data_IF_342215693119
#
_entry.id   IF_342215693119
#
_cell.length_a   1.000
_cell.length_b   1.000
_cell.length_c   1.000
_cell.angle_alpha   90.00
_cell.angle_beta   90.00
_cell.angle_gamma   90.00
#
_symmetry.space_group_name_H-M   'P 1'
#
loop_
_entity.id
_entity.type
_entity.pdbx_description
1 polymer ?
#
# COMPACT_ATOMS: atom_id res chain seq x y z
N UNK A 1 -27.08 -15.50 -3.15
CA UNK A 1 -26.47 -15.68 -1.99
C UNK A 1 -24.59 -14.76 -2.53
N UNK A 2 -24.68 -13.45 -2.01
CA UNK A 2 -23.38 -13.52 -2.20
C UNK A 2 -22.55 -13.82 -1.39
N UNK A 3 -21.40 -14.50 -1.03
CA UNK A 3 -20.76 -14.64 0.23
C UNK A 3 -20.08 -12.97 0.65
N UNK A 4 -20.39 -12.93 1.90
CA UNK A 4 -19.72 -11.66 2.09
C UNK A 4 -18.18 -11.34 2.32
N UNK A 5 -17.84 -10.34 1.67
CA UNK A 5 -16.49 -10.32 1.68
C UNK A 5 -16.49 -10.38 3.82
N UNK A 6 -14.90 -11.17 3.74
CA UNK A 6 -14.57 -11.39 4.84
C UNK A 6 -13.84 -10.32 5.17
N UNK A 7 -14.82 -9.39 5.89
CA UNK A 7 -14.72 -8.74 6.75
C UNK A 7 -12.46 -8.68 7.51
N UNK A 8 -11.96 -7.63 6.83
CA UNK A 8 -10.83 -7.31 7.20
C UNK A 8 -10.75 -7.37 8.74
N UNK A 9 -10.43 -8.04 9.61
CA UNK A 9 -10.32 -7.65 11.02
C UNK A 9 -11.42 -8.05 12.24
N UNK A 10 -11.79 -8.56 12.63
CA UNK A 10 -11.72 -9.33 14.25
C UNK A 10 -12.34 -10.35 14.61
N UNK A 11 -13.14 -11.13 14.01
CA UNK A 11 -13.91 -12.03 14.86
C UNK A 11 -13.99 -13.78 14.42
N UNK A 12 -12.88 -14.06 13.18
CA UNK A 12 -13.03 -15.60 12.76
C UNK A 12 -11.38 -16.31 13.32
N UNK A 13 -11.36 -16.02 14.63
CA UNK A 13 -10.60 -16.34 15.69
C UNK A 13 -10.46 -17.86 16.30
N UNK A 14 -12.29 -17.71 16.53
CA UNK A 14 -12.71 -19.06 17.69
C UNK A 14 -13.08 -20.13 16.41
N UNK A 15 -12.38 -20.90 15.74
CA UNK A 15 -13.01 -22.31 15.59
C UNK A 15 -12.12 -23.13 16.18
N UNK A 16 -12.77 -23.86 17.07
CA UNK A 16 -11.92 -25.37 17.40
C UNK A 16 -11.47 -26.21 16.91
N UNK A 17 -10.14 -26.97 17.02
CA UNK A 17 -9.40 -27.98 16.47
C UNK A 17 -8.87 -27.96 14.93
N UNK A 18 -8.04 -26.70 14.62
CA UNK A 18 -7.22 -26.57 13.22
C UNK A 18 -5.85 -26.74 13.83
N UNK A 19 -4.84 -27.45 13.02
CA UNK A 19 -3.53 -27.78 13.48
C UNK A 19 -3.20 -26.44 13.79
N UNK A 20 -2.28 -26.47 14.29
CA UNK A 20 -1.00 -25.24 14.57
C UNK A 20 -0.24 -25.10 13.78
N UNK A 21 -0.27 -24.48 12.63
CA UNK A 21 0.35 -23.80 11.49
C UNK A 21 1.29 -23.03 12.47
N UNK A 22 3.01 -23.24 12.03
CA UNK A 22 4.04 -22.02 12.49
C UNK A 22 3.89 -21.02 11.70
N UNK A 23 3.37 -19.88 12.31
CA UNK A 23 4.02 -18.84 10.74
C UNK A 23 5.51 -18.72 10.28
N UNK A 24 5.76 -18.64 9.57
CA UNK A 24 6.92 -18.05 8.99
C UNK A 24 7.52 -17.28 10.42
N UNK A 25 8.76 -17.22 10.37
CA UNK A 25 9.35 -16.45 11.54
C UNK A 25 9.71 -15.11 10.67
N UNK A 26 9.64 -13.84 11.66
CA UNK A 26 9.70 -12.31 11.70
C UNK A 26 11.01 -12.01 11.05
N UNK A 27 11.67 -12.77 11.20
CA UNK A 27 13.32 -12.89 10.72
C UNK A 27 13.33 -13.37 9.34
N UNK A 28 12.47 -13.83 8.91
CA UNK A 28 13.15 -13.83 7.12
C UNK A 28 12.82 -13.04 6.60
N UNK A 29 11.55 -11.92 7.26
CA UNK A 29 11.40 -10.94 6.80
C UNK A 29 12.67 -10.06 6.60
N UNK A 30 13.14 -10.03 7.51
CA UNK A 30 14.21 -8.84 8.06
C UNK A 30 15.51 -9.85 6.91
N UNK A 31 16.01 -10.81 6.78
CA UNK A 31 16.93 -11.35 5.63
C UNK A 31 16.49 -10.97 4.75
N UNK A 32 14.98 -11.54 4.47
CA UNK A 32 14.74 -11.03 2.93
C UNK A 32 14.71 -9.66 2.31
N UNK A 33 14.74 -8.95 2.91
CA UNK A 33 14.83 -7.36 3.05
C UNK A 33 16.63 -6.88 2.66
N UNK A 34 17.28 -7.42 3.58
CA UNK A 34 18.71 -7.46 4.00
C UNK A 34 19.48 -8.01 2.50
N UNK A 35 18.70 -9.30 2.09
CA UNK A 35 19.43 -9.87 0.69
C UNK A 35 19.12 -9.14 -0.50
N UNK A 36 17.45 -8.77 -0.89
CA UNK A 36 17.23 -7.70 -1.66
C UNK A 36 18.25 -6.20 -1.89
N UNK A 37 18.50 -5.87 -0.81
CA UNK A 37 19.07 -4.56 -0.68
C UNK A 37 20.68 -4.78 -1.10
N UNK A 38 21.20 -5.71 -0.62
CA UNK A 38 22.68 -6.12 -0.89
C UNK A 38 22.47 -6.63 -2.23
N UNK A 39 21.35 -7.24 -2.76
CA UNK A 39 21.77 -7.79 -4.46
C UNK A 39 21.45 -6.26 -4.96
N UNK A 40 20.42 -5.45 -4.90
CA UNK A 40 20.67 -4.34 -5.72
C UNK A 40 21.75 -3.25 -5.83
N UNK A 41 22.23 -3.35 -4.29
CA UNK A 41 23.75 -2.50 -4.08
C UNK A 41 24.95 -2.90 -4.93
N UNK A 42 24.98 -4.60 -4.94
CA UNK A 42 26.01 -4.97 -5.76
C UNK A 42 25.74 -5.39 -7.12
N UNK A 43 24.82 -4.98 -7.75
CA UNK A 43 24.45 -5.30 -8.90
C UNK A 43 24.52 -4.08 -10.28
N UNK A 44 25.00 -3.45 -9.40
CA UNK A 44 25.12 -1.80 -10.46
C UNK A 44 23.90 -1.94 -11.27
N UNK A 45 22.85 -2.13 -10.97
CA UNK A 45 21.46 -1.77 -12.12
C UNK A 45 21.45 -0.35 -12.19
N UNK A 46 21.61 0.24 -13.66
CA UNK A 46 21.83 1.99 -13.86
C UNK A 46 20.48 2.14 -13.41
N UNK A 47 20.74 3.40 -12.02
CA UNK A 47 20.14 3.86 -11.13
C UNK A 47 19.02 3.94 -12.64
N UNK A 48 17.57 4.17 -12.70
CA UNK A 48 16.71 4.80 -12.50
C UNK A 48 16.69 5.86 -11.49
N UNK A 49 17.94 6.71 -11.73
CA UNK A 49 17.87 7.77 -10.57
C UNK A 49 16.98 8.59 -10.77
N UNK A 50 16.07 9.11 -10.28
CA UNK A 50 15.90 11.00 -10.01
C UNK A 50 15.48 11.04 -8.49
N UNK A 51 16.94 11.55 -7.66
CA UNK A 51 16.88 12.84 -7.85
C UNK A 51 15.72 14.32 -6.98
N UNK A 52 15.49 12.74 -5.87
CA UNK A 52 14.53 13.69 -4.48
C UNK A 52 15.67 14.28 -4.14
N UNK A 53 15.50 15.93 -3.76
CA UNK A 53 15.95 16.47 -2.78
C UNK A 53 15.19 16.07 -1.19
N UNK A 54 16.37 15.97 -0.09
CA UNK A 54 15.52 15.86 1.33
C UNK A 54 14.48 14.68 1.59
N UNK A 55 13.53 15.48 1.59
CA UNK A 55 11.98 14.88 2.35
C UNK A 55 11.70 14.12 1.64
N UNK A 56 11.55 14.10 0.06
CA UNK A 56 10.61 13.39 -1.21
C UNK A 56 11.22 11.97 -0.78
N UNK A 57 12.55 11.97 -0.89
CA UNK A 57 13.19 11.09 -1.26
C UNK A 57 12.94 10.08 0.25
N UNK A 58 13.30 10.54 1.43
CA UNK A 58 12.40 9.61 2.96
C UNK A 58 11.12 9.40 2.14
N UNK A 59 10.02 10.05 1.81
CA UNK A 59 9.04 9.81 1.68
C UNK A 59 8.90 8.38 0.51
N UNK A 60 9.21 8.68 -0.63
CA UNK A 60 9.51 7.31 -1.93
C UNK A 60 10.35 6.40 -1.01
N UNK A 61 11.20 6.32 -0.17
CA UNK A 61 12.07 5.44 -0.11
C UNK A 61 11.02 4.51 1.58
N UNK A 62 10.53 5.14 2.25
CA UNK A 62 9.13 5.00 2.79
C UNK A 62 8.36 4.16 2.10
N UNK A 63 7.80 4.50 0.95
CA UNK A 63 6.76 3.68 -0.05
C UNK A 63 7.49 2.44 -0.07
N UNK A 64 8.53 2.35 -0.42
CA UNK A 64 9.32 1.59 -1.15
C UNK A 64 9.18 0.09 0.13
N UNK A 65 9.53 0.67 1.35
CA UNK A 65 9.25 -0.69 2.18
C UNK A 65 8.17 -0.75 3.05
N UNK A 66 7.26 0.28 2.70
CA UNK A 66 5.47 -0.29 2.88
C UNK A 66 5.21 -1.15 2.00
N UNK A 67 5.24 -1.11 0.32
CA UNK A 67 5.06 -2.18 -0.61
C UNK A 67 5.33 -3.68 -0.33
N UNK A 68 6.73 -3.50 0.07
CA UNK A 68 7.30 -5.14 0.77
C UNK A 68 7.02 -5.56 1.83
N UNK A 69 6.30 -4.52 2.63
CA UNK A 69 5.62 -4.94 4.01
C UNK A 69 4.68 -5.55 4.08
N UNK A 70 3.55 -5.59 2.69
CA UNK A 70 2.49 -5.49 2.40
C UNK A 70 2.55 -7.40 1.70
N UNK A 71 3.90 -7.50 1.02
CA UNK A 71 3.94 -8.77 0.65
C UNK A 71 4.31 -9.27 1.24
N UNK A 72 5.01 -9.28 1.95
CA UNK A 72 4.97 -10.28 3.61
C UNK A 72 3.99 -10.66 3.94
N UNK A 73 2.82 -9.42 4.35
CA UNK A 73 1.60 -10.30 5.31
C UNK A 73 1.13 -11.33 4.34
N UNK A 74 0.55 -10.60 2.58
CA UNK A 74 0.11 -11.45 2.24
C UNK A 74 0.86 -13.13 1.66
N UNK A 75 2.41 -13.07 1.68
CA UNK A 75 3.22 -13.61 1.84
C UNK A 75 2.72 -15.00 2.90
N UNK A 76 2.73 -14.53 4.11
CA UNK A 76 2.27 -15.60 5.26
C UNK A 76 0.45 -15.72 5.01
N UNK A 77 -0.41 -15.04 4.60
CA UNK A 77 -1.39 -15.27 4.15
C UNK A 77 -1.82 -16.47 3.12
N UNK A 78 -0.79 -16.56 1.88
CA UNK A 78 -0.84 -17.45 1.09
C UNK A 78 -0.23 -18.85 1.60
N UNK A 79 0.91 -18.59 2.68
CA UNK A 79 0.99 -19.67 3.41
C UNK A 79 0.20 -20.83 3.63
N UNK A 80 -1.05 -19.94 4.55
CA UNK A 80 -1.70 -20.19 5.37
C UNK A 80 -2.73 -21.07 4.89
N UNK A 81 -3.40 -20.39 3.52
CA UNK A 81 -4.22 -20.70 2.12
C UNK A 81 -3.78 -21.63 1.80
N UNK A 82 -2.21 -22.11 1.25
CA UNK A 82 -2.12 -23.08 0.99
C UNK A 82 -1.84 -24.79 2.00
N UNK A 83 -1.71 -24.46 3.21
CA UNK A 83 -2.34 -25.59 3.78
C UNK A 83 -3.39 -26.01 4.65
N UNK A 84 -4.16 -24.46 4.57
CA UNK A 84 -5.84 -24.98 5.18
C UNK A 84 -6.91 -24.88 4.30
N UNK A 85 -6.45 -23.99 2.56
CA UNK A 85 -7.52 -23.96 2.09
C UNK A 85 -8.60 -22.33 2.53
N UNK A 86 -7.89 -22.21 3.77
CA UNK A 86 -8.37 -20.85 4.20
C UNK A 86 -7.86 -19.76 4.04
N UNK A 87 -8.24 -18.62 3.52
CA UNK A 87 -7.85 -17.19 3.36
C UNK A 87 -8.56 -16.16 4.30
N UNK A 88 -7.68 -16.37 5.64
CA UNK A 88 -7.81 -15.56 6.65
C UNK A 88 -5.97 -14.87 6.93
N UNK A 89 -6.36 -13.51 7.63
CA UNK A 89 -5.44 -12.69 7.77
C UNK A 89 -4.27 -13.25 8.92
N UNK A 90 -2.92 -13.13 8.63
CA UNK A 90 -1.95 -14.13 9.51
C UNK A 90 -2.18 -13.90 11.11
N UNK A 91 -1.88 -15.01 11.59
CA UNK A 91 -1.87 -15.48 13.23
C UNK A 91 -0.82 -14.63 13.87
N UNK A 92 0.19 -14.52 12.63
CA UNK A 92 1.66 -13.59 13.48
C UNK A 92 0.99 -11.99 13.18
N UNK A 93 0.97 -11.41 14.66
CA UNK A 93 0.51 -10.35 15.11
C UNK A 93 1.67 -9.52 14.20
N UNK A 94 3.13 -10.17 13.76
CA UNK A 94 4.38 -8.85 13.09
C UNK A 94 3.43 -9.09 11.60
N UNK A 95 3.51 -10.14 11.28
CA UNK A 95 2.76 -10.35 9.80
C UNK A 95 1.59 -9.36 9.42
N UNK A 96 0.38 -9.42 10.40
CA UNK A 96 -0.45 -8.83 10.52
C UNK A 96 -0.27 -7.18 10.66
N UNK A 97 0.82 -6.58 11.72
CA UNK A 97 1.18 -4.78 11.31
C UNK A 97 1.86 -4.70 9.92
N UNK A 98 2.42 -5.67 9.26
CA UNK A 98 3.55 -5.51 8.10
C UNK A 98 1.80 -5.20 6.87
N UNK A 99 1.32 -5.73 6.74
CA UNK A 99 -0.02 -5.47 5.76
C UNK A 99 -0.89 -4.14 6.16
N UNK A 100 -1.21 -3.82 7.64
CA UNK A 100 -2.18 -2.79 7.89
C UNK A 100 -1.46 -1.58 8.11
N UNK A 101 -0.19 -1.72 8.72
CA UNK A 101 0.62 -0.56 9.54
C UNK A 101 1.10 0.04 7.55
N UNK A 102 1.38 -0.94 6.83
CA UNK A 102 1.39 -0.53 5.39
C UNK A 102 0.55 0.46 4.60
N UNK A 103 -0.54 -0.31 4.72
CA UNK A 103 -2.06 0.40 3.90
C UNK A 103 -2.07 1.41 4.89
N UNK A 104 -2.15 1.87 6.16
CA UNK A 104 -2.33 2.78 7.09
C UNK A 104 -1.56 3.64 6.72
N UNK A 105 -0.24 3.68 6.50
CA UNK A 105 0.68 4.66 6.32
C UNK A 105 0.62 4.86 4.54
N UNK A 106 0.29 4.41 3.75
CA UNK A 106 0.50 4.72 2.50
C UNK A 106 -0.94 5.51 2.33
N UNK A 107 -1.86 5.67 3.08
CA UNK A 107 -3.04 6.64 3.36
C UNK A 107 -2.94 7.80 3.98
N UNK A 108 -1.61 8.07 5.05
CA UNK A 108 -1.16 9.08 5.39
C UNK A 108 -0.41 9.93 4.74
N UNK A 109 0.84 9.02 3.74
CA UNK A 109 1.59 9.59 2.64
C UNK A 109 0.60 10.36 1.73
N UNK A 110 -0.55 9.86 1.37
CA UNK A 110 -1.35 10.40 0.41
C UNK A 110 -2.12 11.11 0.90
N UNK A 111 -2.58 11.79 1.78
CA UNK A 111 -3.15 12.77 2.97
C UNK A 111 -2.00 14.12 2.78
N UNK A 112 -0.94 13.57 3.12
CA UNK A 112 0.33 14.43 3.31
C UNK A 112 0.60 15.42 1.84
N UNK A 113 0.88 14.56 1.25
CA UNK A 113 1.34 14.97 -0.20
C UNK A 113 -0.07 15.75 -0.99
N UNK A 114 -1.28 15.29 -0.74
CA UNK A 114 -2.55 16.27 -1.41
C UNK A 114 -2.80 17.45 -0.66
N UNK A 115 -2.97 17.34 0.75
CA UNK A 115 -2.77 18.51 1.80
C UNK A 115 -1.26 19.71 1.26
N UNK A 116 -0.63 18.87 1.09
CA UNK A 116 0.78 19.90 0.30
C UNK A 116 0.19 20.42 -0.53
N UNK A 117 0.01 19.93 -1.64
CA UNK A 117 -0.26 20.50 -3.01
C UNK A 117 -1.36 21.18 -2.70
N UNK A 118 -2.13 21.55 -2.33
CA UNK A 118 -3.30 22.16 -1.99
C UNK A 118 -2.72 23.75 -1.35
N UNK A 119 -2.18 23.47 -0.80
CA UNK A 119 -1.50 24.59 -0.34
C UNK A 119 -0.45 25.35 -1.27
N UNK A 120 -0.01 24.89 -2.05
CA UNK A 120 1.34 25.19 -3.23
C UNK A 120 0.64 25.98 -3.92
N UNK A 121 -1.02 25.71 -4.77
CA UNK A 121 -1.23 26.63 -5.37
C UNK A 121 -2.01 27.31 -5.29
N UNK A 122 -1.99 28.18 -4.34
CA UNK A 122 -2.69 29.79 -3.99
C UNK A 122 -3.85 30.18 -4.64
N UNK A 123 -4.54 29.32 -5.07
CA UNK A 123 -6.16 29.55 -5.62
C UNK A 123 -6.11 29.55 -6.74
N UNK A 124 -5.62 28.30 -7.76
CA UNK A 124 -6.35 27.70 -8.59
C UNK A 124 -6.03 26.21 -8.89
N UNK A 125 -6.26 25.06 -8.09
CA UNK A 125 -6.03 23.62 -8.78
C UNK A 125 -6.60 23.75 -9.61
N UNK A 126 -5.61 23.04 -10.68
CA UNK A 126 -5.77 22.35 -11.91
C UNK A 126 -6.40 21.36 -11.80
N UNK A 127 -7.49 20.57 -11.72
CA UNK A 127 -8.21 19.87 -11.70
C UNK A 127 -7.98 18.64 -12.93
N UNK A 128 -7.67 19.10 -13.86
CA UNK A 128 -7.56 18.57 -15.13
C UNK A 128 -6.13 17.88 -15.01
N UNK A 129 -4.98 18.68 -14.83
CA UNK A 129 -3.84 18.09 -15.01
C UNK A 129 -3.62 17.01 -13.55
N UNK A 130 -4.27 17.50 -12.62
CA UNK A 130 -4.33 16.50 -11.35
C UNK A 130 -5.02 14.97 -11.74
N UNK A 131 -5.86 15.14 -12.20
CA UNK A 131 -6.91 13.97 -12.14
C UNK A 131 -6.33 13.20 -13.37
N UNK A 132 -5.98 13.64 -14.86
CA UNK A 132 -4.97 13.21 -15.53
C UNK A 132 -3.86 12.38 -14.95
N UNK A 133 -3.16 12.63 -14.61
CA UNK A 133 -1.54 12.74 -13.99
C UNK A 133 -2.14 10.85 -12.88
N UNK A 134 -3.11 11.25 -11.99
CA UNK A 134 -3.51 10.19 -11.60
C UNK A 134 -3.77 9.15 -12.27
N UNK A 135 -5.02 9.63 -13.61
CA UNK A 135 -5.38 8.36 -14.60
C UNK A 135 -3.73 7.52 -15.11
N UNK A 136 -3.02 8.71 -15.49
CA UNK A 136 -1.96 7.91 -16.11
C UNK A 136 -0.74 7.23 -14.86
N UNK A 137 -1.06 7.23 -14.15
CA UNK A 137 -0.39 6.54 -12.81
C UNK A 137 -0.79 5.81 -12.35
N UNK A 138 -2.05 5.60 -12.36
CA UNK A 138 -3.13 3.97 -11.61
C UNK A 138 -3.45 2.97 -12.75
N UNK A 139 -3.94 3.47 -14.15
CA UNK A 139 -5.05 3.09 -14.63
C UNK A 139 -4.01 1.99 -15.87
N UNK A 140 -3.03 2.36 -15.75
CA UNK A 140 -2.07 1.50 -16.64
C UNK A 140 -1.53 -0.19 -15.76
N UNK A 141 -0.74 0.39 -14.72
CA UNK A 141 -0.63 -1.29 -13.84
C UNK A 141 -2.02 -1.62 -13.14
N UNK A 142 -3.08 -1.23 -12.97
CA UNK A 142 -3.95 -1.59 -12.78
C UNK A 142 -4.79 -2.36 -13.73
N UNK A 143 -4.57 -1.89 -15.21
CA UNK A 143 -5.33 -2.70 -16.34
C UNK A 143 -4.66 -4.00 -16.53
N UNK A 144 -2.99 -3.70 -16.28
CA UNK A 144 -2.36 -4.89 -16.54
C UNK A 144 -2.45 -5.75 -15.27
N UNK A 145 -2.81 -5.24 -14.10
CA UNK A 145 -2.88 -6.60 -13.45
C UNK A 145 -4.48 -7.16 -12.95
N UNK A 146 -5.53 -5.99 -13.70
CA UNK A 146 -6.85 -7.34 -14.16
C UNK A 146 -6.60 -8.34 -15.36
N UNK A 147 -6.20 -7.39 -16.14
CA UNK A 147 -5.51 -8.59 -17.33
C UNK A 147 -4.91 -9.86 -16.80
N UNK A 148 -4.07 -9.96 -15.94
CA UNK A 148 -3.40 -10.90 -15.63
C UNK A 148 -4.33 -12.08 -14.75
N UNK A 149 -5.41 -11.26 -13.79
CA UNK A 149 -5.68 -11.93 -13.20
C UNK A 149 -7.34 -12.50 -14.18
N UNK A 150 -7.60 -12.07 -15.51
CA UNK A 150 -8.62 -12.37 -16.04
C UNK A 150 -7.67 -14.28 -16.90
N UNK A 151 -6.26 -13.80 -17.28
CA UNK A 151 -5.63 -14.90 -17.90
C UNK A 151 -5.28 -15.60 -16.48
N UNK A 152 -5.19 -15.91 -15.50
CA UNK A 152 -5.01 -16.85 -14.50
C UNK A 152 -6.24 -17.30 -14.27
N UNK A 153 -7.50 -16.59 -14.48
CA UNK A 153 -8.09 -17.42 -14.12
C UNK A 153 -8.91 -18.22 -15.27
N UNK A 154 -8.73 -17.86 -16.32
CA UNK A 154 -8.65 -18.87 -17.71
C UNK A 154 -7.65 -19.98 -17.94
N UNK A 155 -6.61 -19.73 -17.39
CA UNK A 155 -5.84 -20.62 -17.36
C UNK A 155 -5.84 -21.66 -15.95
N UNK A 156 -6.91 -21.80 -14.97
CA UNK A 156 -7.13 -22.41 -13.81
C UNK A 156 -8.69 -22.95 -14.39
N UNK A 157 -9.21 -22.33 -15.04
CA UNK A 157 -10.86 -22.75 -15.48
C UNK A 157 -10.41 -23.31 -16.58
N UNK A 158 -9.53 -23.98 -17.56
CA UNK A 158 -9.47 -24.55 -18.67
C UNK A 158 -9.85 -23.86 -19.82
N UNK A 159 -10.28 -22.42 -19.41
CA UNK A 159 -10.77 -21.69 -20.66
C UNK A 159 -12.37 -21.96 -21.03
N UNK A 160 -13.00 -22.96 -19.74
CA UNK A 160 -14.41 -23.00 -20.00
C UNK A 160 -14.70 -22.05 -19.47
N UNK A 161 -15.89 -20.88 -20.66
CA UNK A 161 -16.59 -19.41 -20.29
C UNK A 161 -17.88 -20.06 -19.61
N UNK A 162 -18.47 -19.60 -18.75
CA UNK A 162 -19.23 -19.21 -17.86
C UNK A 162 -19.01 -19.49 -16.14
N UNK A 163 -20.12 -17.68 -16.39
CA UNK A 163 -20.21 -17.23 -16.69
C UNK A 163 -19.69 -16.09 -18.15
N UNK A 164 -19.93 -15.27 -19.12
CA UNK A 164 -18.86 -14.92 -19.86
C UNK A 164 -18.33 -13.69 -19.08
N UNK A 165 -16.78 -13.57 -19.36
CA UNK A 165 -16.04 -12.94 -19.02
C UNK A 165 -16.74 -11.44 -18.77
N UNK A 166 -16.93 -10.74 -19.58
CA UNK A 166 -17.37 -9.27 -19.37
C UNK A 166 -18.55 -9.19 -18.33
N UNK A 167 -19.04 -10.54 -18.13
CA UNK A 167 -20.23 -10.32 -16.85
C UNK A 167 -19.75 -9.70 -15.75
N UNK A 168 -17.93 -9.65 -15.66
CA UNK A 168 -17.60 -8.96 -14.16
C UNK A 168 -16.74 -7.71 -14.15
N UNK A 169 -16.79 -7.43 -15.58
CA UNK A 169 -16.00 -6.29 -15.65
C UNK A 169 -16.05 -4.80 -15.23
N UNK A 170 -17.59 -4.68 -15.23
CA UNK A 170 -17.66 -3.33 -14.37
C UNK A 170 -17.31 -3.75 -12.84
N UNK A 171 -17.62 -4.85 -12.37
CA UNK A 171 -17.21 -4.94 -10.64
C UNK A 171 -15.91 -4.32 -10.76
N UNK A 172 -15.04 -5.04 -11.39
CA UNK A 172 -13.53 -4.61 -11.72
C UNK A 172 -13.21 -3.06 -11.50
N UNK A 173 -14.01 -2.60 -12.80
CA UNK A 173 -13.69 -1.10 -12.96
C UNK A 173 -14.27 -0.24 -11.67
N UNK A 174 -15.25 -0.69 -10.98
CA UNK A 174 -15.63 0.00 -9.66
C UNK A 174 -15.05 -0.75 -8.39
N UNK A 175 -14.05 -1.40 -8.57
CA UNK A 175 -13.19 -1.78 -7.61
C UNK A 175 -13.67 -2.93 -6.12
N UNK A 176 -14.48 -3.69 -6.75
CA UNK A 176 -15.33 -4.35 -6.02
C UNK A 176 -15.03 -5.68 -6.16
N UNK A 177 -14.29 -6.45 -7.65
CA UNK A 177 -13.64 -7.17 -8.16
C UNK A 177 -14.47 -8.60 -7.47
N UNK A 178 -15.70 -8.72 -8.15
CA UNK A 178 -16.39 -10.15 -8.33
C UNK A 178 -16.13 -11.15 -8.71
N UNK A 179 -16.02 -12.37 -9.01
CA UNK A 179 -15.46 -13.61 -9.41
C UNK A 179 -15.63 -13.64 -10.61
N UNK A 180 -14.63 -13.48 -11.09
CA UNK A 180 -14.53 -13.96 -12.79
C UNK A 180 -15.02 -15.38 -12.90
N UNK A 181 -15.64 -15.65 -14.41
CA UNK A 181 -15.26 -16.88 -15.03
C UNK A 181 -16.18 -18.06 -14.03
N UNK A 182 -17.44 -17.78 -13.27
CA UNK A 182 -17.59 -18.20 -11.98
C UNK A 182 -16.76 -19.04 -11.35
N UNK A 183 -15.45 -18.71 -11.07
CA UNK A 183 -14.25 -19.13 -10.08
C UNK A 183 -14.26 -18.18 -8.70
N UNK A 184 -14.71 -18.48 -7.97
CA UNK A 184 -14.91 -17.60 -6.54
C UNK A 184 -13.68 -17.17 -6.23
N UNK A 185 -12.56 -17.97 -6.06
CA UNK A 185 -11.51 -17.19 -5.60
C UNK A 185 -10.51 -16.51 -6.57
N UNK A 186 -11.25 -15.83 -7.95
CA UNK A 186 -10.44 -15.08 -8.84
C UNK A 186 -10.33 -14.00 -8.17
N UNK A 187 -11.06 -13.35 -7.04
CA UNK A 187 -10.32 -11.81 -6.56
C UNK A 187 -9.23 -11.85 -5.77
N UNK A 188 -9.03 -13.40 -5.18
CA UNK A 188 -7.84 -13.76 -4.53
C UNK A 188 -6.63 -13.85 -5.29
N UNK A 189 -6.70 -14.16 -6.66
CA UNK A 189 -5.41 -14.25 -7.43
C UNK A 189 -4.61 -12.64 -7.13
N UNK A 190 -5.01 -11.46 -6.90
CA UNK A 190 -3.83 -10.49 -6.67
C UNK A 190 -4.35 -10.28 -5.52
N UNK A 191 -4.59 -10.99 -4.45
CA UNK A 191 -4.59 -11.25 -2.97
C UNK A 191 -5.96 -10.26 -2.51
N UNK A 192 -6.60 -9.89 -3.28
CA UNK A 192 -7.83 -9.20 -3.19
C UNK A 192 -7.55 -7.79 -2.34
N UNK A 193 -6.40 -6.87 -3.52
CA UNK A 193 -5.94 -5.71 -2.85
C UNK A 193 -6.74 -4.57 -3.54
N UNK A 194 -7.71 -4.81 -4.23
CA UNK A 194 -8.02 -3.72 -4.96
C UNK A 194 -9.00 -2.72 -4.54
N UNK A 195 -9.45 -2.99 -3.18
CA UNK A 195 -10.43 -2.03 -2.43
C UNK A 195 -9.73 -0.97 -1.84
N UNK A 196 -8.08 -0.73 -2.38
CA UNK A 196 -7.57 0.41 -1.67
C UNK A 196 -7.58 1.48 -2.54
N UNK A 197 -7.89 1.12 -3.84
CA UNK A 197 -8.01 1.78 -5.00
C UNK A 197 -9.38 2.62 -4.83
N UNK A 198 -10.53 2.08 -4.25
CA UNK A 198 -11.93 2.82 -3.80
C UNK A 198 -11.55 4.08 -3.36
N UNK A 199 -10.66 3.74 -2.00
CA UNK A 199 -10.78 4.69 -0.93
C UNK A 199 -9.30 5.91 -1.84
N UNK A 200 -8.76 5.18 -2.55
CA UNK A 200 -7.75 6.24 -3.34
C UNK A 200 -8.46 7.28 -4.51
N UNK A 201 -9.48 6.60 -5.02
CA UNK A 201 -10.41 7.57 -5.60
C UNK A 201 -11.04 8.44 -4.81
N UNK A 202 -11.81 7.93 -4.10
CA UNK A 202 -12.44 8.82 -3.03
C UNK A 202 -11.73 10.07 -2.59
N UNK A 203 -10.26 10.44 -2.11
CA UNK A 203 -9.54 10.58 -1.71
C UNK A 203 -9.26 11.70 -3.14
N UNK A 204 -9.37 11.00 -3.89
CA UNK A 204 -8.68 12.68 -5.45
C UNK A 204 -10.14 13.44 -6.07
N UNK A 205 -11.28 12.74 -5.48
CA UNK A 205 -12.73 13.25 -5.52
C UNK A 205 -12.49 14.32 -4.48
N UNK A 206 -12.31 13.63 -3.20
CA UNK A 206 -12.90 14.70 -2.23
C UNK A 206 -11.69 15.71 -2.42
N UNK A 207 -10.37 16.12 -3.17
CA UNK A 207 -9.63 17.23 -2.77
C UNK A 207 -10.00 18.57 -3.47
N UNK A 208 -11.40 18.44 -4.37
CA UNK A 208 -11.84 20.09 -4.70
C UNK A 208 -12.77 20.66 -3.69
N UNK A 209 -13.75 19.55 -2.79
CA UNK A 209 -14.12 20.03 -1.50
C UNK A 209 -13.30 20.15 -0.36
N UNK A 210 -12.55 19.49 -0.13
CA UNK A 210 -11.35 19.76 0.51
C UNK A 210 -10.44 21.14 0.52
N UNK A 211 -9.93 21.64 -0.15
CA UNK A 211 -9.29 22.46 -1.21
C UNK A 211 -10.03 23.69 -0.76
N UNK A 212 -11.49 23.78 -1.42
CA UNK A 212 -12.73 24.84 -0.90
C UNK A 212 -12.89 24.92 0.69
N UNK A 213 -12.99 24.04 1.45
CA UNK A 213 -13.25 24.13 2.64
C UNK A 213 -11.77 24.72 3.23
N UNK A 214 -10.58 24.57 2.90
CA UNK A 214 -9.37 24.68 3.46
C UNK A 214 -8.73 26.08 3.16
N UNK A 215 -9.03 26.41 2.03
CA UNK A 215 -8.30 27.35 1.46
C UNK A 215 -9.75 28.76 1.80
N UNK A 216 -11.07 28.75 1.40
CA UNK A 216 -11.88 29.74 1.61
C UNK A 216 -12.22 30.00 2.94
N UNK A 217 -12.82 28.84 3.25
CA UNK A 217 -13.33 29.02 4.63
C UNK A 217 -13.05 28.77 5.61
N UNK A 218 -11.43 28.86 5.74
CA UNK A 218 -10.68 28.02 6.74
C UNK A 218 -10.95 27.14 8.19
N UNK A 219 -11.67 26.29 7.62
CA UNK A 219 -12.27 25.79 7.98
C UNK A 219 -11.15 24.11 8.59
N UNK A 220 -10.19 24.30 8.68
CA UNK A 220 -9.01 23.44 9.01
C UNK A 220 -9.15 22.36 10.56
N UNK A 221 -9.65 23.25 11.54
CA UNK A 221 -9.64 22.47 12.56
C UNK A 221 -11.00 21.81 12.70
N UNK A 222 -12.14 21.91 11.65
CA UNK A 222 -13.39 21.74 12.23
C UNK A 222 -13.53 20.39 10.69
N UNK A 223 -12.47 20.32 9.73
CA UNK A 223 -12.35 18.91 9.02
C UNK A 223 -11.56 17.87 9.49
N UNK A 224 -10.57 18.31 10.32
CA UNK A 224 -9.83 17.54 11.30
C UNK A 224 -10.77 16.90 12.24
N UNK A 225 -11.51 17.38 13.39
CA UNK A 225 -12.71 17.40 14.13
C UNK A 225 -13.38 16.13 13.74
N UNK A 226 -14.16 16.73 12.55
CA UNK A 226 -14.90 15.89 11.93
C UNK A 226 -14.24 14.29 11.75
N UNK A 227 -12.88 14.15 11.17
CA UNK A 227 -12.25 13.13 10.61
C UNK A 227 -12.34 12.43 12.14
N UNK A 228 -11.67 13.06 12.78
CA UNK A 228 -11.33 12.49 14.12
C UNK A 228 -12.76 11.81 15.18
N UNK A 229 -14.01 12.68 14.93
CA UNK A 229 -15.18 11.81 15.29
C UNK A 229 -15.39 11.02 14.34
N UNK A 230 -15.69 10.68 13.18
CA UNK A 230 -16.06 9.76 12.24
C UNK A 230 -14.39 8.77 12.68
N UNK A 231 -13.38 8.58 12.81
CA UNK A 231 -12.73 7.34 12.84
C UNK A 231 -12.97 7.15 14.96
N UNK A 232 -13.42 7.45 15.46
CA UNK A 232 -13.98 7.11 16.73
C UNK A 232 -15.50 6.47 16.78
N UNK A 233 -16.07 6.90 15.67
CA UNK A 233 -17.49 6.58 15.81
C UNK A 233 -17.62 4.96 15.55
N UNK A 234 -16.93 5.15 14.45
CA UNK A 234 -16.97 4.10 13.55
C UNK A 234 -15.80 2.79 13.95
N UNK A 235 -14.48 2.86 15.07
CA UNK A 235 -13.24 1.83 15.66
C UNK A 235 -14.90 1.71 16.76
N UNK A 236 -15.67 2.47 17.29
CA UNK A 236 -16.39 1.78 18.42
C UNK A 236 -17.67 0.69 17.84
N UNK A 237 -18.51 1.16 16.71
CA UNK A 237 -19.27 0.56 15.87
C UNK A 237 -19.10 -0.64 15.01
N UNK A 238 -18.07 -0.62 14.94
CA UNK A 238 -17.53 -1.80 13.60
C UNK A 238 -18.03 -1.75 12.23
N UNK A 239 -18.50 -0.39 11.48
CA UNK A 239 -19.44 -0.50 10.41
C UNK A 239 -18.47 -0.44 9.25
N UNK A 240 -18.72 -0.94 8.26
CA UNK A 240 -18.10 -0.71 6.68
C UNK A 240 -19.48 -0.03 5.97
N UNK A 241 -19.33 1.12 5.43
CA UNK A 241 -20.36 1.61 4.76
C UNK A 241 -20.90 0.99 3.84
N UNK A 242 -22.28 0.56 3.65
CA UNK A 242 -22.93 -0.66 2.88
C UNK A 242 -22.89 -0.55 1.22
N UNK A 243 -22.45 0.71 0.30
CA UNK A 243 -22.99 0.59 -0.69
C UNK A 243 -21.37 0.21 -1.56
N UNK A 244 -20.19 0.35 -0.56
CA UNK A 244 -18.91 0.30 -1.27
C UNK A 244 -17.92 -0.59 -0.61
N UNK A 245 -18.11 -0.99 0.68
CA UNK A 245 -17.40 -1.92 1.19
C UNK A 245 -16.35 -0.76 2.32
N UNK A 246 -16.64 0.48 2.20
CA UNK A 246 -15.53 1.67 3.03
C UNK A 246 -15.66 1.52 4.20
N UNK A 247 -14.64 1.10 5.03
CA UNK A 247 -14.37 1.60 6.74
C UNK A 247 -14.11 2.93 6.89
N UNK A 248 -14.73 3.67 7.22
CA UNK A 248 -14.75 5.38 7.56
C UNK A 248 -13.36 5.17 8.53
N UNK A 249 -12.82 4.30 9.49
CA UNK A 249 -11.77 4.30 10.13
C UNK A 249 -10.80 4.52 9.08
N UNK A 250 -10.74 4.41 8.05
CA UNK A 250 -9.44 4.27 7.05
C UNK A 250 -9.36 5.24 6.38
N UNK A 251 -10.03 6.18 6.91
CA UNK A 251 -10.13 7.51 6.35
C UNK A 251 -8.87 8.58 7.40
N UNK A 252 -9.52 8.18 8.78
CA UNK A 252 -8.60 9.07 9.70
C UNK A 252 -7.02 8.95 9.38
N UNK A 253 -6.26 7.83 8.90
CA UNK A 253 -4.92 7.61 8.52
C UNK A 253 -4.76 9.36 7.14
N UNK A 254 -5.39 9.15 6.33
CA UNK A 254 -5.52 10.29 5.57
C UNK A 254 -5.67 11.76 5.94
N UNK A 255 -6.78 11.94 7.35
CA UNK A 255 -6.69 12.76 7.56
C UNK A 255 -5.06 13.61 8.29
N UNK A 256 -4.68 12.39 9.19
CA UNK A 256 -3.31 12.17 10.17
C UNK A 256 -2.38 12.77 8.76
N UNK A 257 -2.04 12.55 7.62
CA UNK A 257 -1.42 12.54 6.82
C UNK A 257 -1.23 14.28 6.32
N UNK A 258 -2.63 14.79 6.65
CA UNK A 258 -3.04 16.24 6.22
C UNK A 258 -2.58 16.85 7.22
N UNK A 259 -2.65 16.52 8.29
CA UNK A 259 -1.89 17.16 9.66
C UNK A 259 -0.55 16.66 9.95
N UNK A 260 -0.11 15.95 9.37
CA UNK A 260 1.68 15.80 9.86
C UNK A 260 2.17 17.09 8.35
N UNK A 261 1.34 17.07 7.31
CA UNK A 261 1.69 18.19 6.60
C UNK A 261 1.62 19.63 6.87
N UNK A 262 0.66 20.09 8.19
CA UNK A 262 1.36 21.42 9.06
C UNK A 262 1.96 21.28 9.96
N UNK A 263 2.27 20.21 10.99
CA UNK A 263 2.46 19.97 11.94
C UNK A 263 4.64 19.90 11.48
N UNK A 264 5.03 19.64 10.60
CA UNK A 264 6.26 19.59 10.12
C UNK A 264 6.60 21.34 9.43
N UNK A 265 5.58 22.35 9.30
CA UNK A 265 6.05 23.22 9.27
C UNK A 265 6.63 24.38 10.53
N UNK A 266 5.75 23.73 11.80
CA UNK A 266 6.53 24.36 12.60
C UNK A 266 8.03 24.35 12.94
N UNK A 267 8.56 25.27 12.79
CA UNK A 267 10.03 25.54 12.85
C UNK A 267 10.55 24.46 14.12
N UNK A 268 10.33 24.57 15.36
CA UNK A 268 10.67 23.68 16.28
C UNK A 268 10.29 22.08 15.99
N UNK A 269 9.10 21.62 15.70
CA UNK A 269 8.97 20.34 15.54
C UNK A 269 9.59 20.01 13.70
N UNK A 270 10.10 20.65 13.05
CA UNK A 270 10.84 20.42 11.92
C UNK A 270 12.49 20.27 12.03
N UNK A 271 12.64 21.37 13.18
CA UNK A 271 14.18 21.44 13.95
C UNK A 271 14.40 19.24 14.15
N UNK A 272 13.48 19.70 15.04
CA UNK A 272 13.70 18.10 16.30
C UNK A 272 13.51 16.56 15.37
N UNK A 273 12.27 16.84 14.45
CA UNK A 273 11.52 15.83 13.12
C UNK A 273 13.27 15.04 12.53
N UNK A 274 13.97 16.26 12.17
CA UNK A 274 14.93 16.03 11.54
C UNK A 274 16.49 15.81 11.90
N UNK A 275 16.51 16.08 13.16
CA UNK A 275 17.76 15.21 14.46
C UNK A 275 17.72 13.72 14.94
N UNK A 276 18.53 13.45 15.24
CA UNK A 276 19.00 11.81 15.45
C UNK A 276 17.22 11.78 16.62
N UNK A 277 17.02 12.86 17.57
CA UNK A 277 16.05 12.49 18.67
C UNK A 277 14.96 12.17 17.30
N UNK A 278 14.32 12.71 16.33
CA UNK A 278 13.55 12.55 15.32
C UNK A 278 13.45 10.85 14.50
N UNK A 279 14.70 10.28 14.77
CA UNK A 279 14.83 9.37 14.04
C UNK A 279 14.64 8.14 15.02
N UNK A 280 15.16 8.39 16.98
CA UNK A 280 14.91 7.41 17.73
C UNK A 280 13.26 7.40 18.15
N UNK A 281 12.71 8.55 18.04
CA UNK A 281 11.10 8.58 18.31
C UNK A 281 10.70 7.52 17.21
N UNK A 282 11.33 7.97 15.34
CA UNK A 282 10.32 6.90 14.49
C UNK A 282 10.31 5.16 14.86
N UNK A 283 11.63 4.80 15.41
CA UNK A 283 12.15 3.83 15.96
C UNK A 283 11.46 3.21 17.26
N UNK A 284 11.36 4.02 18.38
CA UNK A 284 10.80 3.87 19.53
C UNK A 284 9.07 3.56 18.90
N UNK A 285 8.39 4.87 18.26
CA UNK A 285 7.37 4.02 17.65
C UNK A 285 6.86 3.30 16.71
N UNK A 286 7.62 3.18 15.87
CA UNK A 286 7.30 1.31 15.14
C UNK A 286 7.94 -0.20 16.05
N UNK A 287 9.02 0.06 17.23
CA UNK A 287 8.89 -0.80 17.83
C UNK A 287 7.86 -0.98 19.19
N UNK A 288 7.32 0.07 19.59
CA UNK A 288 5.62 0.19 20.43
C UNK A 288 4.47 -0.36 19.43
N UNK A 289 4.98 -0.12 18.38
CA UNK A 289 3.49 -1.24 16.97
C UNK A 289 3.60 -2.34 16.73
N UNK A 290 4.87 -2.64 16.79
CA UNK A 290 4.81 -4.16 16.84
C UNK A 290 4.76 -4.59 18.10
N UNK A 291 4.83 -3.94 19.11
CA UNK A 291 5.33 -5.13 20.20
C UNK A 291 3.49 -4.54 21.30
N UNK A 292 2.79 -4.06 21.14
CA UNK A 292 1.68 -3.41 21.48
C UNK A 292 0.84 -3.73 20.68
N UNK A 293 0.57 -3.71 19.48
CA UNK A 293 -0.65 -3.98 18.75
C UNK A 293 -0.72 -5.24 17.50
N UNK A 294 -1.84 -4.94 17.56
CA UNK A 294 -2.26 -6.42 16.59
C UNK A 294 -2.56 -5.72 14.96
N UNK A 295 -3.19 -4.70 15.02
CA UNK A 295 -3.77 -4.28 14.34
C UNK A 295 -3.45 -2.73 14.24
N UNK A 296 -2.90 -2.05 12.67
CA UNK A 296 -2.51 -0.36 12.13
C UNK A 296 -4.01 -0.02 12.41
N UNK A 297 -5.29 -0.85 12.20
CA UNK A 297 -6.68 0.08 11.75
C UNK A 297 -7.33 0.87 12.52
N UNK A 298 -6.51 0.67 14.00
CA UNK A 298 -7.39 0.84 15.69
C UNK A 298 -7.15 2.61 15.15
N UNK A 299 -7.67 3.24 16.15
CA UNK A 299 -6.95 4.70 16.17
C UNK A 299 -5.94 5.29 17.10
N UNK A 300 -5.78 4.32 18.24
CA UNK A 300 -4.74 4.27 18.81
C UNK A 300 -3.42 3.83 18.28
N UNK A 301 -3.56 2.58 17.48
CA UNK A 301 -2.40 2.23 16.47
C UNK A 301 -2.31 3.45 15.38
N UNK A 302 -3.09 4.32 14.88
CA UNK A 302 -2.88 5.54 14.11
C UNK A 302 -1.82 6.63 14.85
N UNK A 303 -2.48 7.11 15.83
CA UNK A 303 -2.01 8.06 16.73
C UNK A 303 0.39 7.66 16.86
N UNK A 304 0.31 6.11 17.25
CA UNK A 304 1.53 5.83 17.26
C UNK A 304 2.53 6.00 15.95
N UNK A 305 1.39 5.35 14.78
CA UNK A 305 2.18 5.66 13.45
C UNK A 305 2.31 6.80 12.94
N UNK A 306 1.18 7.81 13.17
CA UNK A 306 1.63 9.65 13.48
C UNK A 306 2.81 10.32 13.89
N UNK A 307 3.03 9.64 15.12
CA UNK A 307 4.40 9.84 15.49
C UNK A 307 5.49 9.50 14.91
N UNK A 308 4.95 8.19 14.46
CA UNK A 308 6.07 7.50 13.46
C UNK A 308 6.93 8.53 11.90
N UNK A 309 5.93 8.80 11.79
CA UNK A 309 5.35 9.45 10.19
C UNK A 309 5.98 11.10 10.22
N UNK A 310 5.51 11.37 11.32
CA UNK A 310 5.99 13.04 11.41
C UNK A 310 7.05 13.38 11.06
N UNK A 311 8.38 12.57 11.34
CA UNK A 311 9.74 13.12 11.28
C UNK A 311 10.37 12.65 9.65
N UNK A 312 9.85 11.39 9.65
CA UNK A 312 9.91 10.77 7.88
C UNK A 312 9.26 12.17 7.39
N UNK A 313 7.65 12.27 7.30
CA UNK A 313 7.34 13.59 6.51
C UNK A 313 8.25 15.31 7.07
N UNK A 314 9.43 15.20 7.94
CA UNK A 314 9.86 16.40 7.93
C UNK A 314 11.51 16.25 6.76
N UNK A 315 11.52 15.13 6.43
CA UNK A 315 12.48 14.52 5.51
C UNK A 315 13.81 13.63 6.71
N UNK A 316 13.48 13.07 7.62
CA UNK A 316 14.65 12.25 8.45
C UNK A 316 14.40 11.26 7.67
N UNK A 317 15.55 10.41 7.26
CA UNK A 317 15.78 9.32 6.50
C UNK A 317 16.04 7.86 7.71
N UNK A 318 15.82 8.03 8.70
CA UNK A 318 16.52 7.12 9.95
C UNK A 318 17.60 6.58 9.23
N UNK A 319 18.70 7.43 9.84
CA UNK A 319 20.17 6.83 9.65
C UNK A 319 20.85 6.81 8.45
N UNK A 320 19.61 7.20 7.61
CA UNK A 320 20.26 7.14 5.81
C UNK A 320 19.19 5.62 5.05
N UNK A 321 18.70 4.82 6.06
CA UNK A 321 18.03 3.79 5.44
C UNK A 321 16.86 4.29 4.36
N UNK A 322 16.24 5.38 4.80
CA UNK A 322 15.18 5.64 3.52
C UNK A 322 15.75 6.86 2.42
N UNK A 323 16.99 6.78 2.66
CA UNK A 323 17.58 7.50 1.18
C UNK A 323 18.74 6.27 0.68
N UNK A 324 19.07 4.87 1.13
CA UNK A 324 19.95 4.01 0.15
C UNK A 324 18.51 3.90 -1.00
N UNK A 325 19.93 3.56 -2.13
CA UNK A 325 19.61 3.83 -3.29
C UNK A 325 18.44 2.89 -4.22
N UNK A 326 18.63 1.34 -3.38
CA UNK A 326 18.30 0.47 -3.64
C UNK A 326 16.36 0.69 -2.89
N UNK A 327 16.40 1.43 -1.71
CA UNK A 327 14.82 1.19 -0.86
C UNK A 327 14.41 2.57 -1.70
N UNK A 328 14.94 3.54 -2.26
CA UNK A 328 14.13 4.50 -2.91
C UNK A 328 13.65 3.84 -4.53
N UNK A 329 14.86 3.25 -5.16
CA UNK A 329 14.06 2.09 -6.33
C UNK A 329 13.10 1.45 -6.17
N UNK A 330 13.02 0.95 -4.67
CA UNK A 330 11.77 0.43 -4.45
C UNK A 330 10.41 0.98 -4.36
N UNK A 331 10.93 2.25 -3.68
CA UNK A 331 9.60 3.50 -3.59
C UNK A 331 9.24 3.60 -4.95
N UNK A 332 9.73 3.42 -6.26
CA UNK A 332 9.33 4.26 -7.64
C UNK A 332 8.63 3.45 -7.67
N UNK A 333 9.15 1.45 -7.58
CA UNK A 333 8.19 1.09 -8.61
C UNK A 333 6.83 0.03 -7.19
N UNK A 334 6.86 1.06 -6.48
CA UNK A 334 6.34 0.68 -4.95
C UNK A 334 4.37 0.19 -5.54
N UNK A 335 4.09 0.80 -6.33
CA UNK A 335 3.08 0.94 -6.69
C UNK A 335 2.46 -0.58 -7.52
N UNK A 336 3.33 -0.65 -8.72
CA UNK A 336 3.44 -2.05 -9.24
C UNK A 336 4.24 -3.41 -8.21
N UNK A 337 5.08 -3.27 -7.01
CA UNK A 337 5.18 -4.72 -6.42
C UNK A 337 3.85 -4.23 -5.82
N UNK A 338 2.97 -3.15 -4.90
CA UNK A 338 1.72 -3.55 -4.56
C UNK A 338 0.72 -3.87 -5.32
N UNK A 339 0.74 -3.81 -6.59
CA UNK A 339 -0.42 -4.27 -7.33
C UNK A 339 -0.38 -5.54 -7.75
N UNK A 340 1.08 -6.00 -7.87
CA UNK A 340 1.34 -7.60 -8.54
C UNK A 340 1.61 -8.93 -7.95
N UNK A 341 1.89 -8.10 -6.51
CA UNK A 341 2.32 -8.91 -5.53
C UNK A 341 1.77 -10.45 -5.17
N UNK A 342 -0.01 -10.05 -5.34
CA UNK A 342 -0.75 -11.21 -4.66
C UNK A 342 -0.43 -12.57 -6.32
N UNK A 343 -0.43 -11.39 -7.27
CA UNK A 343 -0.51 -12.49 -8.62
C UNK A 343 0.57 -13.11 -9.19
N UNK A 344 2.17 -12.70 -8.76
CA UNK A 344 3.03 -13.47 -8.32
C UNK A 344 2.87 -15.02 -7.36
N UNK A 345 2.33 -14.34 -6.02
CA UNK A 345 2.27 -15.23 -4.90
C UNK A 345 1.15 -16.45 -5.77
N UNK A 346 -0.07 -15.90 -6.60
CA UNK A 346 -0.87 -16.88 -7.20
C UNK A 346 0.27 -17.90 -8.19
N UNK A 347 0.81 -17.38 -9.12
CA UNK A 347 1.41 -18.26 -10.19
C UNK A 347 2.67 -19.05 -9.63
N UNK A 348 2.88 -18.50 -9.03
CA UNK A 348 3.83 -19.59 -8.25
C UNK A 348 4.10 -20.26 -7.53
N UNK A 349 2.73 -19.93 -6.28
CA UNK A 349 2.95 -21.35 -5.65
C UNK A 349 0.82 -21.59 -5.90
N UNK A 350 0.41 -21.94 -7.28
CA UNK A 350 -0.74 -21.99 -7.46
C UNK A 350 -0.52 -22.76 -9.29
N UNK A 351 -0.41 -22.25 -10.03
CA UNK A 351 0.28 -22.59 -11.06
C UNK A 351 1.62 -23.56 -11.44
N UNK A 352 2.83 -22.90 -10.38
CA UNK A 352 4.02 -23.24 -11.08
C UNK A 352 4.60 -24.15 -10.09
N UNK A 353 4.38 -24.19 -8.90
CA UNK A 353 5.10 -25.06 -7.93
C UNK A 353 3.61 -25.38 -6.87
N UNK A 354 2.72 -25.81 -7.41
CA UNK A 354 1.54 -26.15 -6.48
C UNK A 354 1.74 -27.01 -4.74
N UNK A 355 3.47 -27.64 -4.81
CA UNK A 355 2.93 -28.44 -3.68
C UNK A 355 4.32 -27.79 -3.14
N UNK A 356 4.78 -26.43 -3.20
CA UNK A 356 6.35 -26.01 -3.14
C UNK A 356 5.79 -25.81 -1.25
N UNK A 357 4.41 -24.98 -0.97
CA UNK A 357 4.44 -25.08 0.43
C UNK A 357 3.33 -26.14 1.29
N UNK A 358 3.70 -27.35 0.60
CA UNK A 358 3.35 -28.83 1.15
C UNK A 358 4.62 -29.26 1.56
N UNK A 359 4.42 -28.98 2.87
CA UNK A 359 5.40 -29.72 3.88
C UNK A 359 6.76 -28.66 4.19
N UNK A 360 6.59 -27.34 3.53
CA UNK A 360 7.24 -25.92 3.92
C UNK A 360 7.66 -25.63 5.62
N UNK A 361 7.17 -26.81 6.67
CA UNK A 361 7.53 -26.23 8.02
C UNK A 361 8.85 -26.03 8.58
N UNK A 362 9.84 -26.26 7.57
CA UNK A 362 11.64 -25.47 7.67
C UNK A 362 11.98 -24.15 7.35
N UNK A 363 11.92 -23.20 8.06
CA UNK A 363 11.78 -22.21 8.27
C UNK A 363 13.09 -21.63 7.18
N UNK A 364 14.07 -22.79 6.84
CA UNK A 364 14.61 -22.63 5.99
C UNK A 364 14.14 -22.84 4.44
N UNK A 365 13.16 -23.85 4.43
CA UNK A 365 12.32 -23.82 2.78
C UNK A 365 11.42 -22.39 2.78
N UNK A 366 10.81 -21.97 3.55
CA UNK A 366 9.88 -20.45 3.88
C UNK A 366 11.22 -19.52 3.48
N UNK A 367 12.42 -19.31 3.82
CA UNK A 367 13.14 -18.58 3.84
C UNK A 367 13.39 -18.48 1.99
N UNK A 368 13.60 -19.59 1.65
CA UNK A 368 14.24 -19.89 -0.26
C UNK A 368 13.12 -19.13 -1.05
N UNK A 369 11.32 -19.83 -0.66
CA UNK A 369 10.73 -19.42 -1.17
C UNK A 369 10.14 -17.83 -1.18
N UNK A 370 10.16 -17.30 -0.02
CA UNK A 370 10.03 -15.82 -0.14
C UNK A 370 11.03 -14.98 -0.65
N UNK A 371 12.27 -15.93 -0.51
CA UNK A 371 13.19 -14.76 -1.33
C UNK A 371 13.18 -15.20 -2.94
N UNK A 372 12.62 -16.45 -3.59
CA UNK A 372 12.20 -16.76 -4.92
C UNK A 372 10.72 -15.60 -5.19
N UNK A 373 10.07 -15.58 -4.39
CA UNK A 373 8.57 -15.14 -4.51
C UNK A 373 9.25 -13.03 -4.89
N UNK A 374 9.98 -12.98 -3.68
CA UNK A 374 10.37 -11.25 -3.53
C UNK A 374 10.83 -11.33 -5.06
N UNK A 375 12.00 -11.81 -5.45
CA UNK A 375 12.57 -11.69 -6.71
C UNK A 375 11.61 -11.51 -8.02
N UNK A 376 10.50 -12.34 -7.90
CA UNK A 376 9.50 -12.35 -8.77
C UNK A 376 8.73 -11.23 -9.08
N UNK A 377 8.63 -11.16 -7.68
CA UNK A 377 7.83 -9.38 -7.82
C UNK A 377 8.42 -8.33 -8.20
N UNK A 378 9.31 -8.23 -7.18
CA UNK A 378 10.38 -7.01 -8.11
C UNK A 378 10.50 -7.21 -9.66
N UNK A 379 10.87 -8.46 -10.03
CA UNK A 379 11.44 -8.28 -11.50
C UNK A 379 10.33 -8.18 -12.13
N UNK A 380 9.36 -8.39 -11.93
CA UNK A 380 7.79 -8.05 -13.12
C UNK A 380 7.33 -6.88 -12.33
N UNK A 381 7.75 -6.02 -11.38
CA UNK A 381 7.36 -4.57 -11.42
C UNK A 381 8.57 -3.90 -11.75
N UNK A 382 9.43 -4.44 -12.29
CA UNK A 382 10.70 -3.28 -12.76
C UNK A 382 10.05 -3.59 -14.52
N UNK A 383 9.66 -4.89 -14.84
CA UNK A 383 9.18 -5.03 -16.24
C UNK A 383 8.38 -4.08 -16.52
N UNK A 384 7.32 -4.56 -15.91
CA UNK A 384 5.55 -3.36 -15.93
C UNK A 384 6.29 -1.72 -16.07
N UNK A 385 7.01 -1.34 -14.68
CA UNK A 385 7.46 -0.12 -14.78
C UNK A 385 8.09 0.30 -15.57
N UNK A 386 8.80 -0.02 -16.52
CA UNK A 386 9.60 0.26 -17.49
C UNK A 386 8.91 0.12 -18.80
N UNK A 387 7.70 -0.84 -18.68
CA UNK A 387 7.49 -1.24 -20.32
C UNK A 387 6.10 -0.23 -20.62
N UNK A 388 5.44 0.00 -19.27
CA UNK A 388 3.76 0.17 -19.00
C UNK A 388 4.05 1.65 -18.87
N UNK A 389 4.55 1.93 -17.07
CA UNK A 389 3.95 2.70 -16.53
C UNK A 389 4.72 3.96 -16.94
N UNK A 390 6.14 3.81 -17.21
CA UNK A 390 6.95 4.96 -17.72
C UNK A 390 6.67 5.51 -18.96
N UNK A 391 6.70 5.09 -19.74
CA UNK A 391 6.12 5.32 -20.87
C UNK A 391 4.63 6.57 -21.17
N UNK A 392 3.57 5.71 -19.91
CA UNK A 392 2.57 5.91 -20.20
C UNK A 392 2.57 7.72 -19.23
N UNK A 393 3.14 7.44 -18.14
CA UNK A 393 3.71 8.45 -17.69
C UNK A 393 4.34 9.89 -18.16
N UNK A 394 5.03 9.53 -18.78
CA UNK A 394 5.72 10.87 -19.96
C UNK A 394 5.04 10.55 -21.12
N UNK A 395 3.80 10.10 -21.60
CA UNK A 395 2.49 10.74 -22.58
C UNK A 395 1.83 11.48 -21.64
N UNK A 396 1.38 11.07 -20.56
CA UNK A 396 0.64 11.96 -19.60
C UNK A 396 1.36 13.50 -19.23
N UNK A 397 2.75 13.46 -19.23
CA UNK A 397 3.35 14.48 -18.78
C UNK A 397 3.01 15.53 -20.67
N UNK A 398 3.18 15.59 -21.42
CA UNK A 398 3.23 15.92 -22.68
C UNK A 398 1.53 16.20 -23.01
N UNK A 399 0.86 15.47 -22.53
CA UNK A 399 -0.90 16.22 -22.89
C UNK A 399 -1.20 16.96 -21.87
N UNK A 400 -0.75 17.09 -20.94
CA UNK A 400 -1.10 18.43 -20.20
C UNK A 400 0.40 18.53 -19.90
N UNK A 401 1.17 19.85 -20.69
CA UNK A 401 2.51 20.38 -20.25
C UNK A 401 3.19 21.39 -19.18
N UNK A 402 4.02 20.89 -18.44
CA UNK A 402 4.35 21.59 -17.35
C UNK A 402 4.46 22.98 -17.52
N UNK A 403 3.96 23.83 -18.28
CA UNK A 403 4.09 25.46 -18.67
C UNK A 403 4.24 25.96 -17.00
N UNK A 404 5.62 26.49 -17.58
CA UNK A 404 6.09 26.92 -16.36
C UNK A 404 6.18 28.04 -15.35
N UNK A 405 5.15 27.20 -14.32
CA UNK A 405 5.25 27.72 -12.95
C UNK A 405 4.72 25.75 -12.13
N UNK A 406 5.95 26.06 -11.44
CA UNK A 406 5.73 24.95 -10.45
C UNK A 406 6.51 23.66 -10.74
N UNK A 407 7.73 23.65 -10.93
CA UNK A 407 8.51 22.62 -10.61
C UNK A 407 9.06 22.86 -9.18
N UNK A 408 8.56 21.62 -8.18
CA UNK A 408 8.89 22.10 -7.25
C UNK A 408 10.48 22.04 -6.68
N UNK A 409 11.17 22.45 -7.37
CA UNK A 409 12.23 22.88 -6.92
C UNK A 409 12.44 23.96 -5.83
N UNK A 410 12.43 23.77 -4.60
CA UNK A 410 13.05 24.76 -3.90
C UNK A 410 12.00 25.70 -3.55
N UNK A 411 11.92 26.36 -2.08
CA UNK A 411 13.43 25.97 -1.26
C UNK A 411 12.90 24.81 -0.08
#
# INVERSE_FOLDING_TARGET
>A
MGLPWPACASSIWDGPDMPMIDSPSPWLAVITVLACLAFVQLSRLPALAATGSGRLASIDGLRGLLAIAVFFHHFSITHHYKLTGQWVGPRSPIYNIFGTAGVTTFFMITGFLFFGKIKAVRGALDLDRFFIGRVFRIVPVYAVSVALVYLSTLVVTGAHLDPPLAASLDSWIFFTAAPINGYPFSPLINAGVVWTLAYEWVFYFSIPAIAFLWLKLNLRPWVLALGAMLALYFERNGQVVPYFGLSAGLFAPFLLGGLASEVVRLAMVRRLARSAWGAGLSLAAAATLFAAFETAYSVSANVVLFAFFVPVAAGNSIFGLLRLRAVVFLGEVSYDVYMLHGIVLFVLFTLLMPDAMQGAHSQGRLLSLMLIAAAGVVALSVVIHLAVERPLLRLGRRIVPIDGVQTLAAP
#
